data_IF_500275088181
#
_entry.id   IF_500275088181
#
_cell.length_a   1.000
_cell.length_b   1.000
_cell.length_c   1.000
_cell.angle_alpha   90.00
_cell.angle_beta   90.00
_cell.angle_gamma   90.00
#
_symmetry.space_group_name_H-M   'P 1'
#
loop_
_entity.id
_entity.type
_entity.pdbx_description
1 polymer ?
#
# COMPACT_ATOMS: atom_id res chain seq x y z
N UNK A 1 8.98 9.99 -2.60
CA UNK A 1 8.79 11.03 -3.35
C UNK A 1 9.12 11.19 -4.66
N UNK A 2 8.92 12.12 -5.75
CA UNK A 2 9.65 12.23 -7.25
C UNK A 2 10.94 12.49 -6.58
N UNK A 3 11.94 12.44 -7.54
CA UNK A 3 13.19 13.06 -7.84
C UNK A 3 12.82 14.59 -8.68
N UNK A 4 12.54 14.79 -9.11
CA UNK A 4 11.97 15.48 -9.69
C UNK A 4 11.19 16.63 -8.63
N UNK A 5 11.74 17.61 -8.45
CA UNK A 5 10.85 19.38 -7.37
C UNK A 5 9.67 19.58 -8.61
N UNK A 6 8.50 20.14 -8.09
CA UNK A 6 7.69 20.76 -8.89
C UNK A 6 7.09 19.96 -9.70
N UNK A 7 6.81 18.72 -9.91
CA UNK A 7 6.26 18.02 -10.83
C UNK A 7 6.71 18.01 -12.20
N UNK A 8 7.80 18.59 -12.50
CA UNK A 8 7.98 18.72 -13.83
C UNK A 8 9.86 17.46 -14.04
N UNK A 9 9.18 16.50 -14.40
CA UNK A 9 9.64 15.56 -14.66
C UNK A 9 10.14 14.99 -16.20
N UNK A 10 11.38 15.28 -16.99
CA UNK A 10 12.01 15.02 -17.94
C UNK A 10 12.35 13.63 -18.60
N UNK A 11 13.16 12.96 -17.10
CA UNK A 11 14.41 12.07 -17.51
C UNK A 11 13.25 10.92 -17.98
N UNK A 12 11.59 10.29 -17.98
CA UNK A 12 11.22 9.38 -18.56
C UNK A 12 10.93 9.80 -19.63
N UNK A 13 10.74 10.94 -20.05
CA UNK A 13 10.36 11.41 -22.00
C UNK A 13 11.93 11.33 -22.32
N UNK A 14 13.10 11.94 -22.13
CA UNK A 14 14.52 11.75 -22.81
C UNK A 14 14.63 10.22 -22.70
N UNK A 15 14.42 9.05 -22.02
CA UNK A 15 15.12 7.92 -21.86
C UNK A 15 14.26 7.04 -22.62
N UNK A 16 12.98 6.98 -22.55
CA UNK A 16 11.61 6.08 -22.73
C UNK A 16 10.62 6.22 -23.75
N UNK A 17 11.28 7.87 -24.01
CA UNK A 17 9.95 9.16 -24.94
C UNK A 17 8.52 8.58 -24.00
N UNK A 18 8.64 8.89 -23.13
CA UNK A 18 7.29 8.57 -21.61
C UNK A 18 7.16 9.41 -21.13
N UNK A 19 5.98 10.20 -21.14
CA UNK A 19 5.93 11.75 -20.50
C UNK A 19 5.24 11.63 -18.82
N UNK A 20 5.97 11.97 -17.80
CA UNK A 20 5.80 11.61 -16.55
C UNK A 20 4.85 12.69 -16.00
N UNK A 21 4.93 13.80 -16.56
CA UNK A 21 3.79 14.85 -16.76
C UNK A 21 2.36 14.57 -17.80
N UNK A 22 2.50 14.00 -18.06
CA UNK A 22 1.46 13.10 -18.75
C UNK A 22 0.38 11.64 -18.36
N UNK A 23 1.41 11.72 -16.57
CA UNK A 23 1.05 10.47 -16.41
C UNK A 23 1.58 9.31 -17.32
N UNK A 24 2.87 9.17 -17.66
CA UNK A 24 3.29 8.09 -18.48
C UNK A 24 4.72 7.54 -17.95
N UNK A 25 4.83 8.29 -16.87
CA UNK A 25 6.25 7.80 -16.52
C UNK A 25 6.63 6.55 -15.82
N UNK A 26 7.46 5.92 -16.63
CA UNK A 26 8.22 4.77 -16.09
C UNK A 26 8.84 4.25 -15.29
N UNK A 27 9.05 5.62 -13.98
CA UNK A 27 10.03 5.27 -12.87
C UNK A 27 11.28 5.13 -13.27
N UNK A 28 12.10 5.80 -14.00
CA UNK A 28 13.42 5.34 -14.12
C UNK A 28 14.44 5.81 -12.75
N UNK A 29 13.89 6.78 -12.19
CA UNK A 29 14.73 7.33 -10.16
C UNK A 29 14.89 5.87 -9.92
N UNK A 30 13.73 5.24 -10.17
CA UNK A 30 13.39 4.07 -9.16
C UNK A 30 14.39 3.02 -9.29
N UNK A 31 15.04 2.85 -10.31
CA UNK A 31 16.01 1.48 -10.43
C UNK A 31 17.30 1.47 -10.03
N UNK A 32 17.78 0.32 -10.24
CA UNK A 32 19.30 0.55 -9.83
C UNK A 32 20.33 1.15 -10.55
N UNK A 33 21.26 1.72 -10.04
CA UNK A 33 22.39 2.35 -10.55
C UNK A 33 23.70 2.20 -10.87
N UNK A 34 24.86 1.95 -11.76
CA UNK A 34 25.90 1.99 -10.88
C UNK A 34 26.66 3.32 -11.84
N UNK A 35 27.28 3.46 -10.16
CA UNK A 35 28.23 5.13 -10.27
C UNK A 35 29.30 5.06 -10.94
N UNK A 36 29.46 6.04 -12.36
CA UNK A 36 30.75 5.91 -13.03
C UNK A 36 31.39 7.24 -13.24
N UNK A 37 32.74 7.40 -12.69
CA UNK A 37 33.48 9.06 -12.60
C UNK A 37 33.52 9.06 -14.39
N UNK A 38 32.92 10.43 -15.24
CA UNK A 38 33.24 10.26 -16.62
C UNK A 38 34.13 10.57 -17.16
N UNK A 39 35.41 11.15 -15.87
CA UNK A 39 36.61 11.71 -16.43
C UNK A 39 37.56 10.45 -16.43
N UNK A 40 37.47 9.42 -15.74
CA UNK A 40 38.73 8.36 -15.18
C UNK A 40 38.31 7.05 -15.94
N UNK A 41 36.69 7.11 -16.19
CA UNK A 41 36.05 6.08 -16.44
C UNK A 41 35.95 4.63 -15.16
N UNK A 42 36.12 5.48 -14.04
CA UNK A 42 36.10 4.35 -12.62
C UNK A 42 34.84 4.12 -12.39
N UNK A 43 34.35 2.83 -12.02
CA UNK A 43 33.02 2.53 -11.28
C UNK A 43 33.29 3.01 -9.67
N UNK A 44 32.98 3.70 -8.96
CA UNK A 44 32.79 3.87 -7.47
C UNK A 44 31.43 3.14 -7.09
N UNK A 45 32.34 2.07 -6.22
CA UNK A 45 31.27 1.52 -5.26
C UNK A 45 30.38 2.13 -4.22
N UNK A 46 29.49 1.92 -4.05
CA UNK A 46 28.54 2.70 -3.44
C UNK A 46 27.89 1.84 -2.91
N UNK A 47 27.68 2.33 -1.42
CA UNK A 47 26.88 1.30 -0.47
C UNK A 47 25.18 1.13 -0.90
N UNK A 48 24.25 2.05 -1.42
CA UNK A 48 23.38 2.12 -1.94
C UNK A 48 23.45 2.38 -3.59
N UNK A 49 22.62 1.14 -3.89
CA UNK A 49 22.57 1.11 -5.51
C UNK A 49 21.46 2.42 -6.11
N UNK A 50 20.56 2.15 -5.23
CA UNK A 50 19.56 3.20 -5.50
C UNK A 50 19.29 4.50 -5.46
N UNK A 51 20.38 5.22 -6.10
CA UNK A 51 21.22 6.09 -6.13
C UNK A 51 20.20 8.05 -6.61
N UNK A 52 19.10 7.11 -7.19
CA UNK A 52 17.74 8.18 -7.72
C UNK A 52 16.61 8.20 -7.03
N UNK A 53 16.34 7.27 -5.88
CA UNK A 53 15.49 7.01 -5.77
C UNK A 53 14.84 7.02 -4.14
N UNK A 54 13.66 8.49 -3.91
CA UNK A 54 13.66 9.22 -2.74
C UNK A 54 12.96 8.23 -1.81
N UNK A 55 12.98 8.00 -0.97
CA UNK A 55 11.80 7.74 -0.07
C UNK A 55 10.99 8.61 -0.01
N UNK A 56 9.51 7.55 0.50
CA UNK A 56 8.29 8.67 0.40
C UNK A 56 7.75 9.50 1.67
N UNK A 57 7.27 10.61 0.63
CA UNK A 57 7.35 11.77 1.69
C UNK A 57 5.79 11.25 3.11
N UNK A 58 5.71 11.28 4.43
CA UNK A 58 5.21 10.95 4.87
C UNK A 58 4.89 12.13 6.04
N UNK A 59 4.04 12.92 6.12
CA UNK A 59 3.58 14.10 7.49
C UNK A 59 2.82 13.99 8.42
N UNK A 60 2.65 12.88 8.70
CA UNK A 60 1.43 12.69 9.42
C UNK A 60 1.37 12.67 11.08
N UNK A 61 2.80 12.56 11.28
CA UNK A 61 3.49 12.77 12.58
C UNK A 61 3.20 14.14 12.69
N UNK A 62 3.17 15.28 11.95
CA UNK A 62 3.32 16.55 12.09
C UNK A 62 2.42 17.24 11.52
N UNK A 63 1.50 16.83 10.83
CA UNK A 63 -0.11 17.28 10.12
C UNK A 63 -0.35 18.27 10.76
N UNK A 64 -0.86 18.25 12.45
CA UNK A 64 -1.12 19.77 13.41
C UNK A 64 -0.14 20.95 12.65
N UNK A 65 1.10 20.85 12.92
CA UNK A 65 1.91 21.95 11.94
C UNK A 65 1.50 22.47 10.54
N UNK A 66 1.42 21.70 9.47
CA UNK A 66 0.39 22.07 8.21
C UNK A 66 -0.21 22.37 8.59
N UNK A 67 -1.42 22.00 9.14
CA UNK A 67 -2.99 22.81 9.65
C UNK A 67 -2.48 24.45 10.35
N UNK A 68 -1.87 24.18 11.41
CA UNK A 68 -1.52 25.74 12.04
C UNK A 68 -0.56 26.79 10.69
N UNK A 69 -0.01 26.01 9.83
CA UNK A 69 0.79 26.84 8.75
C UNK A 69 -0.16 27.26 7.88
N UNK A 70 -1.67 26.77 7.52
CA UNK A 70 -2.14 27.67 6.80
C UNK A 70 -2.74 26.46 5.75
N UNK A 71 -2.04 25.77 5.86
CA UNK A 71 -2.38 24.25 4.77
C UNK A 71 -4.09 23.94 5.21
N UNK A 72 -4.87 23.91 3.85
CA UNK A 72 -6.02 23.48 4.06
C UNK A 72 -6.32 22.60 2.95
N UNK A 73 -5.51 21.84 2.12
CA UNK A 73 -5.84 20.76 1.41
C UNK A 73 -4.76 19.71 1.39
N UNK A 74 -4.48 18.99 1.70
CA UNK A 74 -4.14 17.80 1.80
C UNK A 74 -3.81 16.78 0.77
N UNK A 75 -2.82 16.62 -0.45
CA UNK A 75 -2.88 15.80 -1.41
C UNK A 75 -2.12 14.47 -1.19
N UNK A 76 -3.08 13.59 -1.36
CA UNK A 76 -2.06 11.72 -1.01
C UNK A 76 -2.01 11.45 -2.90
N UNK A 77 -0.96 11.07 -2.87
CA UNK A 77 -0.43 10.69 -3.78
C UNK A 77 -1.07 8.87 -4.03
N UNK A 78 -1.60 8.56 -4.61
CA UNK A 78 -2.13 6.91 -4.83
C UNK A 78 -2.23 6.48 -5.96
N UNK A 79 -1.43 7.12 -7.18
CA UNK A 79 -1.59 6.65 -8.44
C UNK A 79 -0.70 5.26 -8.73
N UNK A 80 -1.76 4.16 -9.38
CA UNK A 80 -1.23 3.44 -9.63
C UNK A 80 -1.03 2.35 -8.30
N UNK A 81 -2.02 2.79 -6.98
CA UNK A 81 -1.65 1.97 -6.33
C UNK A 81 -2.94 0.91 -5.74
N UNK A 82 -2.96 0.16 -5.22
CA UNK A 82 -3.87 -0.92 -5.04
C UNK A 82 -5.22 -0.56 -4.07
N UNK A 83 -6.16 -0.60 -4.29
CA UNK A 83 -7.64 -0.10 -3.44
C UNK A 83 -7.23 -0.33 -2.11
N UNK A 84 -6.39 -1.38 -1.13
CA UNK A 84 -6.05 -1.27 0.09
C UNK A 84 -4.80 -0.45 0.20
N UNK A 85 -3.88 0.28 -0.54
CA UNK A 85 -3.17 1.39 -0.09
C UNK A 85 -4.00 2.53 -0.21
N UNK A 86 -5.19 3.15 -1.00
CA UNK A 86 -5.85 3.98 -0.89
C UNK A 86 -6.50 3.94 0.39
N UNK A 87 -7.46 2.50 1.08
CA UNK A 87 -7.97 3.06 1.79
C UNK A 87 -7.18 3.21 3.05
N UNK A 88 -6.13 3.10 3.75
CA UNK A 88 -5.50 2.79 4.39
C UNK A 88 -5.13 4.35 4.69
N UNK A 89 -4.33 4.88 3.52
CA UNK A 89 -3.55 6.27 3.46
C UNK A 89 -4.54 7.27 3.81
N UNK A 90 -5.67 7.27 3.42
CA UNK A 90 -6.50 8.31 3.05
C UNK A 90 -7.10 8.28 4.84
N UNK A 91 -7.51 6.25 5.04
CA UNK A 91 -8.28 6.15 6.15
C UNK A 91 -7.38 6.83 7.61
N UNK A 92 -6.05 6.53 7.43
CA UNK A 92 -4.89 7.50 8.34
C UNK A 92 -4.58 9.10 8.48
N UNK A 93 -4.56 9.52 7.37
CA UNK A 93 -5.08 10.66 7.22
C UNK A 93 -6.20 11.59 7.41
N UNK A 94 -7.21 11.05 7.09
CA UNK A 94 -8.54 11.38 7.88
C UNK A 94 -8.59 11.67 9.30
N UNK A 95 -8.16 10.73 9.88
CA UNK A 95 -7.98 10.54 11.27
C UNK A 95 -7.13 11.49 11.74
N UNK A 96 -6.02 11.45 11.18
CA UNK A 96 -5.09 12.42 11.90
C UNK A 96 -5.49 13.73 12.01
N UNK A 97 -6.54 14.21 10.86
CA UNK A 97 -6.97 15.63 10.98
C UNK A 97 -8.29 15.64 11.63
N UNK A 98 -8.59 14.74 11.79
CA UNK A 98 -10.05 14.61 12.75
C UNK A 98 -9.55 15.05 14.29
N UNK A 99 -8.30 14.50 14.50
CA UNK A 99 -7.88 14.46 15.98
C UNK A 99 -7.37 15.55 16.30
N UNK A 100 -6.58 16.43 15.13
CA UNK A 100 -5.78 17.35 15.34
C UNK A 100 -6.94 18.39 15.37
N UNK A 101 -8.16 18.30 15.15
CA UNK A 101 -9.28 19.36 15.44
C UNK A 101 -10.14 19.04 16.76
N UNK A 102 -10.11 17.68 17.09
CA UNK A 102 -10.58 17.00 18.61
C UNK A 102 -9.91 17.24 19.69
N UNK A 103 -8.87 17.79 19.14
CA UNK A 103 -7.34 17.84 20.17
C UNK A 103 -7.14 16.65 20.65
N UNK A 104 -6.92 15.44 19.86
CA UNK A 104 -7.05 13.63 20.18
C UNK A 104 -5.68 13.65 19.75
N UNK A 105 -4.72 14.82 19.29
CA UNK A 105 -3.22 14.49 18.15
C UNK A 105 -2.83 14.35 19.28
N UNK A 106 -2.13 12.42 19.91
CA UNK A 106 -1.20 12.67 20.45
C UNK A 106 -0.22 11.48 20.18
N UNK A 107 1.01 11.18 20.89
CA UNK A 107 1.87 10.78 20.06
C UNK A 107 1.79 9.08 19.83
N UNK A 108 0.46 8.41 20.78
CA UNK A 108 -0.10 6.87 20.61
C UNK A 108 -0.63 7.20 19.22
N UNK A 109 -1.61 7.66 18.83
CA UNK A 109 -1.75 7.55 17.68
C UNK A 109 -1.10 7.85 16.43
N UNK A 110 -0.16 8.85 16.36
CA UNK A 110 1.02 8.92 15.77
C UNK A 110 1.66 7.28 15.21
N UNK A 111 1.82 6.62 16.48
CA UNK A 111 2.69 5.23 16.36
C UNK A 111 1.33 4.52 15.71
N UNK A 112 0.04 4.47 16.12
CA UNK A 112 -0.87 3.51 15.48
C UNK A 112 -1.20 3.61 13.75
N UNK A 113 -0.74 5.31 13.49
CA UNK A 113 -1.08 4.99 12.18
C UNK A 113 0.25 4.97 11.50
N UNK A 114 1.67 4.84 11.85
CA UNK A 114 3.16 4.58 11.70
C UNK A 114 2.88 2.92 11.30
N UNK A 115 2.34 2.18 12.25
CA UNK A 115 2.24 1.16 12.48
C UNK A 115 1.69 0.08 10.72
N UNK A 116 0.24 1.63 10.73
CA UNK A 116 -1.02 0.87 9.64
C UNK A 116 -0.09 1.59 8.25
N UNK A 117 0.23 2.31 8.28
CA UNK A 117 0.61 3.24 7.10
C UNK A 117 2.00 2.04 6.59
N UNK A 118 2.87 1.33 7.83
CA UNK A 118 3.57 0.23 7.14
C UNK A 118 3.52 -0.85 6.55
N UNK A 119 2.29 -1.47 6.68
CA UNK A 119 1.51 -2.63 6.07
C UNK A 119 1.32 -2.38 4.80
N UNK A 120 0.70 -1.03 4.24
CA UNK A 120 1.04 -0.98 2.85
C UNK A 120 2.25 -0.05 1.88
N UNK A 121 2.03 -0.99 0.46
CA UNK A 121 3.09 -0.12 -0.05
C UNK A 121 3.68 1.19 0.38
N UNK A 122 4.84 1.00 0.40
CA UNK A 122 6.11 2.13 0.95
C UNK A 122 7.55 2.02 0.31
N UNK A 123 8.32 3.05 0.27
CA UNK A 123 9.50 3.29 0.22
C UNK A 123 10.43 3.65 1.59
N UNK A 124 9.92 3.11 2.11
CA UNK A 124 10.45 3.96 3.61
C UNK A 124 9.42 5.16 3.99
N UNK A 125 9.79 5.80 4.57
CA UNK A 125 9.21 7.18 5.05
C UNK A 125 10.37 8.39 5.24
N UNK A 126 9.77 9.44 4.84
CA UNK A 126 11.05 10.65 4.83
C UNK A 126 9.88 11.63 5.31
N UNK A 127 10.19 12.65 6.23
CA UNK A 127 9.63 13.64 6.66
C UNK A 127 9.82 14.78 5.45
N UNK A 128 10.44 14.84 4.14
CA UNK A 128 10.57 15.91 2.74
C UNK A 128 11.66 16.91 3.84
N UNK A 129 11.95 17.72 3.13
CA UNK A 129 12.64 18.89 3.45
C UNK A 129 12.18 19.77 4.51
N UNK A 130 10.71 19.52 4.70
CA UNK A 130 9.94 19.91 6.35
C UNK A 130 10.62 19.97 7.02
N UNK A 131 10.47 20.78 8.62
CA UNK A 131 11.43 20.83 9.83
C UNK A 131 13.17 20.93 9.70
N UNK A 132 13.69 21.82 8.33
CA UNK A 132 15.26 21.98 8.09
C UNK A 132 15.73 21.10 8.25
N UNK A 133 15.05 20.22 7.50
CA UNK A 133 16.11 18.89 6.88
C UNK A 133 16.54 19.51 5.35
N UNK A 134 17.78 19.74 5.11
CA UNK A 134 18.64 19.95 4.27
C UNK A 134 19.11 18.61 3.34
N UNK A 135 19.18 16.87 3.90
CA UNK A 135 19.55 16.68 2.90
C UNK A 135 17.96 15.69 2.30
N UNK A 136 18.24 15.18 1.52
CA UNK A 136 17.62 14.03 1.04
C UNK A 136 17.81 12.86 1.47
N UNK A 137 16.71 11.65 1.47
CA UNK A 137 16.69 10.30 2.23
C UNK A 137 16.34 9.29 0.59
N UNK A 138 17.02 8.28 0.54
CA UNK A 138 16.82 7.63 -0.34
C UNK A 138 16.58 5.77 0.28
N UNK A 139 15.86 5.34 -0.65
CA UNK A 139 15.55 4.10 -0.26
C UNK A 139 16.25 3.06 -0.78
N UNK A 140 17.00 2.18 0.30
CA UNK A 140 18.03 0.90 -0.03
C UNK A 140 18.03 -0.34 -0.57
N UNK A 141 16.60 -0.31 -0.74
CA UNK A 141 15.73 -1.66 -1.18
C UNK A 141 14.56 -1.30 -2.26
N UNK A 142 14.98 -2.83 -3.16
CA UNK A 142 13.86 -3.03 -4.56
C UNK A 142 12.39 -3.04 -3.83
N UNK A 143 11.86 -2.46 -4.82
CA UNK A 143 9.73 -2.69 -4.38
C UNK A 143 9.61 -1.80 -3.19
N UNK A 144 8.93 -2.81 -2.48
CA UNK A 144 8.39 -2.02 -1.28
C UNK A 144 8.29 -2.48 -0.08
N UNK A 145 8.82 -1.77 0.82
CA UNK A 145 9.24 -1.97 2.34
C UNK A 145 7.73 -2.49 3.46
N UNK A 146 7.04 -2.66 2.45
CA UNK A 146 5.52 -2.95 3.44
C UNK A 146 6.35 -4.58 4.25
N UNK A 147 5.28 -4.03 5.46
CA UNK A 147 5.56 -5.35 6.36
C UNK A 147 4.33 -6.42 6.00
N UNK A 148 2.92 -6.14 5.46
CA UNK A 148 2.53 -6.98 4.67
C UNK A 148 2.89 -6.95 3.19
N UNK A 149 2.01 -8.57 2.34
CA UNK A 149 2.22 -8.63 1.39
C UNK A 149 0.71 -9.53 1.35
N UNK A 150 0.01 -9.53 -0.08
CA UNK A 150 -1.03 -10.17 -0.52
C UNK A 150 -0.75 -11.44 -1.64
N UNK A 151 -1.15 -12.26 -0.83
CA UNK A 151 -0.97 -13.79 -1.58
C UNK A 151 -2.36 -14.22 -2.22
N UNK A 152 -2.47 -14.18 -3.85
CA UNK A 152 -3.46 -14.79 -3.91
C UNK A 152 -4.55 -15.94 -3.53
N UNK A 153 -5.54 -15.96 -3.44
CA UNK A 153 -6.00 -17.49 -2.51
C UNK A 153 -7.32 -17.65 -3.62
N UNK A 154 -8.08 -16.62 -4.73
CA UNK A 154 -9.08 -16.74 -5.72
C UNK A 154 -10.01 -15.64 -5.58
N UNK A 155 -11.17 -16.13 -5.87
CA UNK A 155 -12.11 -15.50 -6.13
C UNK A 155 -13.52 -15.56 -5.62
N UNK A 156 -14.65 -14.31 -5.47
CA UNK A 156 -16.22 -14.86 -4.79
C UNK A 156 -16.32 -15.09 -6.15
N UNK A 157 -17.34 -16.22 -6.07
CA UNK A 157 -18.85 -16.77 -6.80
C UNK A 157 -20.07 -16.37 -6.52
N UNK A 158 -19.99 -15.85 -5.62
CA UNK A 158 -21.65 -15.69 -4.60
C UNK A 158 -21.93 -14.97 -3.72
N UNK A 159 -22.57 -14.32 -3.66
CA UNK A 159 -23.21 -13.49 -2.03
C UNK A 159 -24.22 -13.96 -1.88
N UNK A 160 -24.69 -14.15 -0.72
CA UNK A 160 -25.74 -14.35 0.35
C UNK A 160 -26.32 -13.69 0.83
N UNK A 161 -27.17 -12.72 0.02
CA UNK A 161 -27.40 -11.78 1.38
C UNK A 161 -28.36 -11.74 2.30
N UNK A 162 -29.14 -12.72 2.60
CA UNK A 162 -29.84 -13.26 3.83
C UNK A 162 -28.68 -13.47 5.17
N UNK A 163 -27.66 -13.74 4.41
CA UNK A 163 -26.91 -14.64 5.65
C UNK A 163 -26.09 -14.04 5.98
N UNK A 164 -25.24 -12.85 4.85
CA UNK A 164 -24.18 -12.18 4.94
C UNK A 164 -23.18 -13.07 4.75
N UNK A 165 -23.22 -14.38 3.74
CA UNK A 165 -22.23 -15.34 3.63
C UNK A 165 -21.78 -14.94 1.84
N UNK A 166 -20.10 -15.11 1.94
CA UNK A 166 -19.76 -15.16 0.89
C UNK A 166 -19.48 -16.52 0.15
N UNK A 167 -19.58 -16.70 -1.02
CA UNK A 167 -18.84 -18.40 -1.59
C UNK A 167 -17.82 -17.39 -2.23
N UNK A 168 -16.75 -18.34 -2.12
CA UNK A 168 -15.56 -18.07 -2.59
C UNK A 168 -14.86 -19.54 -3.85
N UNK A 169 -14.00 -19.26 -4.30
CA UNK A 169 -13.20 -20.45 -5.35
C UNK A 169 -11.99 -20.01 -4.92
N UNK A 170 -11.03 -21.44 -4.10
CA UNK A 170 -9.79 -21.55 -3.72
C UNK A 170 -9.33 -21.90 -4.81
N UNK A 171 -8.65 -21.11 -5.68
CA UNK A 171 -7.79 -21.34 -7.12
C UNK A 171 -6.61 -21.38 -6.79
N UNK A 172 -5.93 -20.52 -5.82
CA UNK A 172 -4.27 -20.51 -5.89
C UNK A 172 -3.41 -20.91 -4.50
N UNK A 173 -3.86 -20.28 -3.08
CA UNK A 173 -3.59 -21.02 -2.43
C UNK A 173 -4.79 -21.10 -1.37
N UNK A 174 -4.04 -22.15 -0.61
CA UNK A 174 -5.34 -22.04 1.15
C UNK A 174 -5.67 -21.30 1.96
N UNK A 175 -6.65 -20.98 3.06
CA UNK A 175 -6.77 -20.36 3.94
C UNK A 175 -7.26 -20.91 5.23
N UNK A 176 -7.26 -20.39 5.83
CA UNK A 176 -7.64 -21.33 7.67
C UNK A 176 -8.65 -19.97 8.34
N UNK A 177 -9.11 -21.07 9.26
CA UNK A 177 -9.84 -20.25 10.48
C UNK A 177 -8.87 -19.35 11.17
N UNK A 178 -8.63 -18.38 11.30
CA UNK A 178 -7.94 -17.09 11.78
C UNK A 178 -7.25 -16.67 11.09
N UNK A 179 -6.98 -16.52 9.83
CA UNK A 179 -6.50 -16.20 8.56
C UNK A 179 -7.43 -15.17 8.20
N UNK A 180 -6.04 -13.33 8.01
CA UNK A 180 -6.70 -12.16 7.42
C UNK A 180 -6.59 -12.21 6.15
N UNK A 181 -8.36 -12.15 5.66
CA UNK A 181 -8.61 -12.00 4.03
C UNK A 181 -8.63 -10.57 3.97
N UNK A 182 -8.78 -10.41 2.28
CA UNK A 182 -8.71 -9.46 1.48
C UNK A 182 -9.33 -9.10 0.39
N UNK A 183 -10.60 -9.02 0.12
CA UNK A 183 -11.26 -8.83 -0.73
C UNK A 183 -11.48 -7.31 -1.79
N UNK A 184 -11.65 -7.79 -2.79
CA UNK A 184 -11.33 -6.36 -3.91
C UNK A 184 -11.76 -6.61 -4.84
N UNK A 185 -12.58 -5.85 -5.45
CA UNK A 185 -13.68 -5.42 -7.21
C UNK A 185 -13.94 -3.83 -7.17
N UNK A 186 -14.00 -3.68 -8.27
CA UNK A 186 -14.06 -2.46 -8.76
C UNK A 186 -16.17 -1.83 -7.66
N UNK A 187 -16.20 -2.39 -7.96
CA UNK A 187 -17.26 -1.75 -7.01
C UNK A 187 -17.38 -2.02 -5.20
N UNK A 188 -17.36 -3.13 -4.75
CA UNK A 188 -16.87 -3.36 -3.72
C UNK A 188 -15.57 -2.72 -2.93
N UNK A 189 -14.51 -2.40 -3.87
CA UNK A 189 -13.28 -1.21 -3.02
C UNK A 189 -12.26 -2.28 -2.89
N UNK A 190 -12.40 -2.57 -1.32
CA UNK A 190 -10.88 -2.86 -0.02
C UNK A 190 -12.46 -3.18 1.21
N UNK A 191 -12.09 -4.45 1.63
CA UNK A 191 -12.84 -4.99 2.22
C UNK A 191 -11.50 -5.99 2.65
N UNK A 192 -11.98 -6.44 4.15
CA UNK A 192 -10.90 -6.81 5.16
C UNK A 192 -11.66 -7.77 5.84
N UNK A 193 -11.35 -9.10 5.92
CA UNK A 193 -12.67 -10.16 6.23
C UNK A 193 -11.25 -10.42 7.21
N UNK A 194 -11.50 -11.18 8.68
CA UNK A 194 -10.72 -12.13 10.10
C UNK A 194 -11.87 -13.29 9.74
N UNK A 195 -11.63 -14.60 9.15
CA UNK A 195 -11.91 -15.81 8.99
C UNK A 195 -12.33 -16.11 10.19
N UNK A 196 -13.52 -16.27 10.92
CA UNK A 196 -14.14 -16.76 12.21
C UNK A 196 -14.56 -18.12 11.83
N UNK A 197 -15.34 -18.42 10.87
CA UNK A 197 -15.71 -19.68 10.31
C UNK A 197 -15.60 -20.07 8.92
N UNK A 198 -15.44 -21.60 8.43
CA UNK A 198 -15.46 -21.63 6.87
C UNK A 198 -16.60 -22.88 6.66
N UNK A 199 -17.17 -23.23 5.80
CA UNK A 199 -18.11 -24.20 5.39
C UNK A 199 -17.03 -24.51 3.85
N UNK A 200 -17.59 -25.56 3.56
CA UNK A 200 -17.40 -26.72 2.79
C UNK A 200 -18.27 -26.34 1.65
N UNK A 201 -18.15 -27.09 0.41
CA UNK A 201 -18.98 -26.97 -0.45
C UNK A 201 -20.67 -27.87 -0.52
N UNK A 202 -20.41 -28.55 0.65
CA UNK A 202 -21.85 -29.71 1.21
C UNK A 202 -22.24 -28.56 2.46
N UNK A 203 -21.69 -27.49 2.70
CA UNK A 203 -22.23 -26.47 4.19
C UNK A 203 -21.63 -27.76 5.20
N UNK A 204 -20.70 -28.24 4.88
CA UNK A 204 -20.07 -28.49 6.34
C UNK A 204 -18.95 -27.50 7.27
N UNK A 205 -18.85 -27.41 8.36
CA UNK A 205 -17.92 -26.36 8.73
C UNK A 205 -16.77 -27.09 9.26
N UNK A 206 -15.47 -26.43 8.36
CA UNK A 206 -14.49 -27.15 8.35
C UNK A 206 -13.21 -25.94 8.71
N UNK A 207 -11.99 -26.71 8.99
CA UNK A 207 -11.17 -25.38 9.64
C UNK A 207 -9.98 -24.61 8.36
N UNK A 208 -9.78 -25.44 7.53
CA UNK A 208 -9.23 -25.24 6.56
C UNK A 208 -9.59 -24.90 4.84
N UNK A 209 -9.74 -23.99 4.21
CA UNK A 209 -10.22 -24.18 2.45
C UNK A 209 -9.27 -24.45 2.03
N UNK A 210 -9.17 -25.79 1.26
CA UNK A 210 -8.32 -26.26 0.36
C UNK A 210 -8.42 -25.54 -1.03
N UNK A 211 -7.11 -25.72 -1.93
CA UNK A 211 -7.27 -25.45 -3.04
C UNK A 211 -7.96 -26.59 -3.78
N UNK A 212 -8.93 -26.00 -5.04
CA UNK A 212 -9.30 -26.52 -5.91
C UNK A 212 -10.97 -26.03 -5.51
N UNK A 213 -10.90 -25.65 -4.15
CA UNK A 213 -12.51 -26.45 -4.01
C UNK A 213 -13.37 -24.75 -3.87
N UNK A 214 -14.63 -24.76 -3.40
CA UNK A 214 -15.51 -23.63 -2.94
C UNK A 214 -15.46 -23.60 -1.48
N UNK A 215 -15.54 -22.77 -1.09
CA UNK A 215 -15.54 -22.40 0.37
C UNK A 215 -16.72 -21.43 0.58
N UNK A 216 -17.79 -21.70 1.59
CA UNK A 216 -18.06 -20.05 2.65
C UNK A 216 -17.90 -19.39 3.47
N UNK A 217 -17.78 -18.19 3.32
CA UNK A 217 -17.32 -17.57 4.55
C UNK A 217 -18.31 -16.53 4.91
N UNK A 218 -18.34 -16.15 6.47
CA UNK A 218 -18.97 -14.74 6.39
C UNK A 218 -18.18 -13.79 6.26
N UNK A 219 -19.09 -12.19 5.88
CA UNK A 219 -18.01 -10.96 5.12
C UNK A 219 -19.03 -9.67 6.46
N UNK A 220 -18.35 -8.58 6.36
CA UNK A 220 -18.88 -7.99 6.66
C UNK A 220 -20.04 -6.95 5.89
N UNK A 221 -19.02 -7.06 4.39
CA UNK A 221 -20.05 -6.36 3.44
C UNK A 221 -20.74 -6.84 2.14
N UNK A 222 -21.34 -6.59 2.00
CA UNK A 222 -21.72 -6.85 0.31
C UNK A 222 -21.10 -6.60 -0.96
N UNK A 223 -19.94 -8.10 -0.98
CA UNK A 223 -19.32 -8.19 -2.00
C UNK A 223 -19.96 -8.65 -3.21
N UNK A 224 -18.90 -8.73 -4.67
CA UNK A 224 -19.28 -8.95 -5.85
C UNK A 224 -18.81 -10.20 -6.43
N UNK A 225 -19.23 -11.29 -7.43
CA UNK A 225 -19.48 -12.23 -8.15
C UNK A 225 -17.86 -11.42 -8.49
N UNK A 226 -16.90 -12.30 -8.94
CA UNK A 226 -15.46 -11.88 -9.34
C UNK A 226 -14.36 -10.64 -8.52
N UNK A 227 -14.64 -10.83 -7.68
CA UNK A 227 -14.33 -10.01 -6.49
C UNK A 227 -12.84 -10.59 -6.02
N UNK A 228 -11.85 -10.15 -6.20
CA UNK A 228 -10.86 -11.15 -6.08
C UNK A 228 -9.98 -11.35 -4.56
N UNK A 229 -9.60 -12.67 -3.84
CA UNK A 229 -9.98 -12.83 -2.70
C UNK A 229 -8.10 -13.27 -2.13
N UNK A 230 -7.48 -12.71 -1.68
CA UNK A 230 -6.28 -12.33 -0.90
C UNK A 230 -6.44 -12.78 0.06
N UNK A 231 -5.35 -13.32 0.92
CA UNK A 231 -4.36 -13.88 2.00
C UNK A 231 -3.77 -12.52 2.38
N UNK A 232 -3.49 -11.72 3.47
CA UNK A 232 -2.83 -10.89 3.88
C UNK A 232 -1.46 -11.95 4.73
N UNK A 233 -0.43 -11.89 4.74
CA UNK A 233 0.59 -12.46 5.07
C UNK A 233 1.71 -11.31 5.15
N UNK A 234 2.36 -11.52 6.21
CA UNK A 234 3.96 -10.95 6.95
C UNK A 234 4.50 -10.83 5.72
N UNK A 235 5.18 -9.90 5.28
CA UNK A 235 6.58 -10.10 4.32
C UNK A 235 7.71 -10.24 5.35
N UNK A 236 8.81 -10.88 4.43
CA UNK A 236 10.25 -11.28 4.68
C UNK A 236 10.70 -10.45 5.02
N UNK A 237 11.74 -10.20 5.69
CA UNK A 237 12.54 -9.19 6.26
C UNK A 237 13.56 -9.50 5.24
#
# INVERSE_FOLDING_TARGET
LCMAVSGKCYMSLHDANRSANRGECIQICRRSYILTDAETGNEIEVDNKYLMSPKDLKTIRFIDRLMHAGVRVFKIEGRARGPEYVYTVVKCYKEAIEAVVTKQFSEERKDEWDQRLATVFNRGFWDGYYQGQRLGEWNKSYGSNATERKQLVGRVTKYFSRIGVAEVSVDATTFQVGDRLFISGPTTGALWVDVAEIHDNDGNPTKIAQQHQLAAIPVPEKVRPNDKLFKIIKAES
#
